data_IF_405252307512
#
_entry.id   IF_405252307512
#
_cell.length_a   1.000
_cell.length_b   1.000
_cell.length_c   1.000
_cell.angle_alpha   90.00
_cell.angle_beta   90.00
_cell.angle_gamma   90.00
#
_symmetry.space_group_name_H-M   'P 1'
#
loop_
_entity.id
_entity.type
_entity.pdbx_description
1 polymer ?
#
# COMPACT_ATOMS: atom_id res chain seq x y z
N UNK A 1 -18.84 -1.73 21.72
CA UNK A 1 -17.23 -1.30 21.11
C UNK A 1 -16.46 -1.25 22.21
N UNK A 2 -16.66 -1.45 23.47
CA UNK A 2 -15.77 -2.30 24.39
C UNK A 2 -15.82 -3.74 24.18
N UNK A 3 -16.82 -3.97 23.60
CA UNK A 3 -16.66 -5.82 23.27
C UNK A 3 -15.83 -5.96 21.85
N UNK A 4 -15.55 -4.89 21.19
CA UNK A 4 -14.59 -5.26 20.02
C UNK A 4 -12.99 -5.14 20.20
N UNK A 5 -12.27 -4.64 20.99
CA UNK A 5 -11.41 -4.73 21.21
C UNK A 5 -11.05 -5.70 22.71
N UNK A 6 -9.92 -6.76 22.43
CA UNK A 6 -9.08 -7.30 23.01
C UNK A 6 -9.66 -6.90 24.52
N UNK A 7 -9.59 -8.00 25.43
CA UNK A 7 -9.91 -7.88 26.57
C UNK A 7 -8.47 -7.16 27.66
N UNK A 8 -7.62 -7.80 26.73
CA UNK A 8 -6.24 -7.57 27.37
C UNK A 8 -5.85 -5.91 26.91
N UNK A 9 -5.82 -5.73 25.68
CA UNK A 9 -5.39 -4.33 25.12
C UNK A 9 -6.87 -3.34 25.79
N UNK A 10 -8.28 -3.59 25.99
CA UNK A 10 -8.66 -2.89 26.70
C UNK A 10 -8.22 -2.78 28.25
N UNK A 11 -8.17 -3.81 29.10
CA UNK A 11 -7.21 -3.71 30.35
C UNK A 11 -6.06 -2.41 30.57
N UNK A 12 -5.32 -2.32 29.20
CA UNK A 12 -4.13 -1.66 29.55
C UNK A 12 -4.48 -0.30 28.90
N UNK A 13 -5.62 -0.08 28.30
CA UNK A 13 -6.08 1.47 27.95
C UNK A 13 -7.26 1.74 29.08
N UNK A 14 -7.76 0.93 29.99
CA UNK A 14 -8.14 0.96 30.97
C UNK A 14 -7.01 1.96 32.06
N UNK A 15 -6.59 1.20 32.44
CA UNK A 15 -5.44 1.09 33.74
C UNK A 15 -4.55 2.61 32.89
N UNK A 16 -4.56 3.10 31.73
CA UNK A 16 -3.41 4.23 31.60
C UNK A 16 -4.68 5.29 31.69
N UNK A 17 -5.39 4.78 31.23
CA UNK A 17 -6.37 6.08 31.10
C UNK A 17 -6.91 6.53 32.69
N UNK A 18 -6.83 5.63 33.72
CA UNK A 18 -7.14 5.71 35.01
C UNK A 18 -6.08 6.18 35.86
N UNK A 19 -4.74 5.79 35.54
CA UNK A 19 -3.71 6.30 36.52
C UNK A 19 -3.20 7.43 36.05
N UNK A 20 -3.46 8.10 34.75
CA UNK A 20 -3.18 9.24 33.48
C UNK A 20 -4.01 10.24 33.88
N UNK A 21 -3.15 11.57 33.90
CA UNK A 21 -3.72 12.75 33.97
C UNK A 21 -4.69 12.92 33.47
N UNK A 22 -6.16 13.50 33.14
CA UNK A 22 -7.20 13.59 32.42
C UNK A 22 -6.94 14.29 31.14
N UNK A 23 -6.57 14.53 30.21
CA UNK A 23 -6.27 14.77 28.87
C UNK A 23 -7.29 14.27 27.95
N UNK A 24 -7.25 15.37 26.96
CA UNK A 24 -7.83 15.18 25.68
C UNK A 24 -6.77 14.33 24.84
N UNK A 25 -7.46 14.03 23.94
CA UNK A 25 -7.20 12.85 22.79
C UNK A 25 -5.92 13.73 22.09
N UNK A 26 -5.95 15.06 21.63
CA UNK A 26 -5.41 16.07 21.15
C UNK A 26 -4.23 16.23 21.92
N UNK A 27 -4.69 16.62 23.13
CA UNK A 27 -3.20 16.92 24.53
C UNK A 27 -2.11 15.56 24.16
N UNK A 28 -2.56 14.29 24.33
CA UNK A 28 -2.16 12.94 24.12
C UNK A 28 -0.73 13.68 22.91
N UNK A 29 -1.55 13.38 21.92
CA UNK A 29 -0.68 13.61 20.61
C UNK A 29 0.35 14.74 20.39
N UNK A 30 -0.07 15.72 21.05
CA UNK A 30 0.84 17.08 21.26
C UNK A 30 2.23 16.86 22.26
N UNK A 31 1.81 16.21 23.13
CA UNK A 31 2.76 15.84 23.89
C UNK A 31 3.62 14.98 23.50
N UNK A 32 3.54 14.09 22.86
CA UNK A 32 4.04 12.86 21.83
C UNK A 32 5.08 13.90 20.68
N UNK A 33 4.76 15.21 20.60
CA UNK A 33 5.78 15.53 19.37
C UNK A 33 5.25 16.16 18.38
N UNK A 34 3.62 16.39 18.20
CA UNK A 34 2.50 17.02 17.27
C UNK A 34 2.34 17.94 17.48
N UNK A 35 3.05 19.06 17.01
CA UNK A 35 2.62 20.53 18.21
C UNK A 35 1.54 21.32 16.83
N UNK A 36 0.79 20.73 16.04
CA UNK A 36 0.12 21.35 14.74
C UNK A 36 -1.26 20.40 15.00
N UNK A 37 -1.27 19.10 15.99
CA UNK A 37 -2.19 17.86 16.22
C UNK A 37 -3.49 18.81 17.03
N UNK A 38 -3.92 19.70 16.97
CA UNK A 38 -5.38 20.57 17.44
C UNK A 38 -5.86 21.01 15.74
N UNK A 39 -4.95 21.06 14.65
CA UNK A 39 -5.77 21.71 13.78
C UNK A 39 -5.96 20.19 12.85
N UNK A 40 -5.19 19.34 12.87
CA UNK A 40 -5.48 18.03 12.21
C UNK A 40 -5.98 16.82 12.88
N UNK A 41 -6.94 17.11 14.22
CA UNK A 41 -7.42 16.39 14.74
C UNK A 41 -8.33 14.93 14.35
N UNK A 42 -8.73 15.20 13.19
CA UNK A 42 -9.67 14.45 11.84
C UNK A 42 -8.55 13.66 11.28
N UNK A 43 -8.01 14.19 10.93
CA UNK A 43 -6.34 13.31 10.23
C UNK A 43 -5.47 12.22 10.87
N UNK A 44 -5.70 12.78 12.29
CA UNK A 44 -5.56 12.53 13.28
C UNK A 44 -5.31 10.63 13.87
N UNK A 45 -6.42 10.81 13.33
CA UNK A 45 -7.18 9.52 13.96
C UNK A 45 -7.31 8.48 13.55
N UNK A 46 -5.64 8.47 12.32
CA UNK A 46 -5.60 7.71 11.06
C UNK A 46 -3.90 7.75 10.83
N UNK A 47 -3.23 8.90 11.15
CA UNK A 47 -2.35 9.30 10.02
C UNK A 47 -1.12 8.68 11.45
N UNK A 48 -0.29 8.22 11.00
CA UNK A 48 1.38 8.41 11.18
C UNK A 48 1.80 9.89 11.15
N UNK A 49 2.49 10.29 11.81
CA UNK A 49 3.10 11.97 12.68
C UNK A 49 4.41 11.63 13.11
N UNK A 50 5.14 12.81 12.54
CA UNK A 50 6.29 13.17 13.10
C UNK A 50 7.68 12.76 11.64
N UNK A 51 8.76 13.51 12.05
CA UNK A 51 9.70 13.31 11.49
C UNK A 51 10.75 11.96 11.06
N UNK A 52 11.51 12.11 10.42
CA UNK A 52 12.64 10.71 9.82
C UNK A 52 13.17 10.37 11.23
N UNK A 53 13.32 10.76 12.12
CA UNK A 53 13.62 10.25 13.64
C UNK A 53 12.78 9.50 14.82
N UNK A 54 11.38 10.53 14.68
CA UNK A 54 10.64 10.17 15.46
C UNK A 54 9.09 10.18 14.49
N UNK A 55 8.83 8.67 14.52
CA UNK A 55 7.17 8.46 13.87
C UNK A 55 6.51 7.76 14.89
N UNK A 56 5.25 8.25 14.90
CA UNK A 56 4.40 8.16 15.67
C UNK A 56 2.88 7.96 14.97
N UNK A 57 1.98 6.13 15.43
CA UNK A 57 1.09 5.83 15.02
C UNK A 57 0.03 5.74 15.72
N UNK A 58 -1.26 6.68 15.56
CA UNK A 58 -2.40 6.05 15.87
C UNK A 58 -2.97 4.45 15.40
N UNK A 59 -2.54 3.49 16.18
CA UNK A 59 -3.36 2.11 16.30
C UNK A 59 -5.39 1.93 16.23
N UNK A 60 -5.84 1.53 16.25
CA UNK A 60 -7.06 1.23 16.63
C UNK A 60 -7.27 0.29 17.60
N UNK A 61 -7.39 0.20 18.51
CA UNK A 61 -7.15 -1.29 19.56
C UNK A 61 -8.13 -2.08 19.25
N UNK A 62 -8.91 -1.96 18.58
CA UNK A 62 -10.09 -2.74 17.66
C UNK A 62 -9.60 -3.46 17.06
N UNK A 63 -8.30 -3.45 16.16
CA UNK A 63 -7.56 -4.23 15.48
C UNK A 63 -6.08 -4.59 15.72
N UNK A 64 -5.86 -4.46 16.96
CA UNK A 64 -4.87 -4.65 17.73
C UNK A 64 -5.28 -6.50 18.56
N UNK A 65 -4.09 -7.41 17.59
CA UNK A 65 -4.35 -8.58 18.25
C UNK A 65 -3.41 -8.94 19.30
N UNK A 66 -3.99 -10.07 19.77
CA UNK A 66 -3.06 -10.36 21.16
C UNK A 66 -2.66 -11.91 20.35
N UNK A 67 -1.58 -12.20 20.52
CA UNK A 67 -0.87 -13.86 19.84
C UNK A 67 -0.41 -14.43 20.99
N UNK A 68 -0.07 -15.94 20.28
CA UNK A 68 0.76 -16.59 21.75
C UNK A 68 1.23 -15.90 22.65
N UNK A 69 1.53 -16.71 24.18
CA UNK A 69 2.27 -15.49 24.97
C UNK A 69 1.61 -14.02 25.50
N UNK A 70 0.65 -13.80 24.77
CA UNK A 70 0.12 -12.21 25.07
C UNK A 70 0.85 -11.24 24.50
N UNK A 71 1.46 -11.59 23.58
CA UNK A 71 1.92 -10.81 22.45
C UNK A 71 1.54 -9.79 21.33
N UNK A 72 1.75 -8.43 21.57
CA UNK A 72 0.37 -7.52 20.43
C UNK A 72 1.06 -7.46 18.88
N UNK A 73 0.03 -7.51 18.21
CA UNK A 73 0.17 -7.56 16.86
C UNK A 73 -0.42 -6.44 15.74
N UNK A 74 -0.23 -5.80 15.10
CA UNK A 74 -0.74 -5.36 14.70
C UNK A 74 -0.92 -5.48 12.86
N UNK A 75 -1.99 -5.39 12.03
CA UNK A 75 -1.75 -5.77 10.71
C UNK A 75 -2.03 -4.59 9.91
N UNK A 76 -0.94 -4.05 9.50
CA UNK A 76 -1.62 -2.60 8.63
C UNK A 76 -1.56 -3.22 6.57
N UNK A 77 -2.57 -2.95 6.36
CA UNK A 77 -2.93 -3.09 4.82
C UNK A 77 -1.83 -2.28 4.12
N UNK A 78 -1.51 -2.24 3.08
CA UNK A 78 -0.12 -1.65 2.30
C UNK A 78 -0.99 -1.17 1.16
N UNK A 79 -2.66 -1.88 0.94
CA UNK A 79 -2.96 -1.14 -0.50
C UNK A 79 -3.86 0.00 -0.06
N UNK A 80 -3.43 1.07 -0.82
CA UNK A 80 -3.88 2.40 -0.34
C UNK A 80 -5.28 2.89 -0.49
N UNK A 81 -5.58 1.83 -1.63
CA UNK A 81 -7.11 1.96 -2.69
C UNK A 81 -7.83 2.12 -1.74
N UNK A 82 -7.90 0.94 -0.96
CA UNK A 82 -8.93 -0.11 -0.28
C UNK A 82 -8.72 0.28 1.35
N UNK A 83 -10.56 0.53 1.55
CA UNK A 83 -10.64 0.30 3.33
C UNK A 83 -10.44 -0.99 3.73
N UNK A 84 -10.13 -0.49 5.12
CA UNK A 84 -10.38 -1.58 6.15
C UNK A 84 -12.15 -1.76 6.52
N UNK A 85 -12.64 -2.79 6.35
CA UNK A 85 -14.25 -3.65 6.03
C UNK A 85 -14.84 -3.38 5.13
N UNK A 86 -13.65 -3.14 3.32
CA UNK A 86 -13.86 -3.26 1.89
C UNK A 86 -14.43 -1.87 1.15
N UNK A 87 -14.25 -1.98 0.16
CA UNK A 87 -14.69 -0.47 -0.53
C UNK A 87 -13.18 0.35 -1.04
N UNK A 88 -14.12 1.53 -2.05
CA UNK A 88 -12.70 1.68 -2.79
C UNK A 88 -12.73 2.98 -1.31
N UNK A 89 -11.60 3.81 -1.30
CA UNK A 89 -11.31 5.11 -0.72
C UNK A 89 -11.33 5.88 -1.75
N UNK A 90 -11.77 7.49 -1.22
CA UNK A 90 -11.59 8.56 -1.83
C UNK A 90 -10.45 8.89 -1.99
N UNK A 91 -9.99 9.83 -2.51
CA UNK A 91 -8.90 10.79 -3.22
C UNK A 91 -8.11 10.93 -2.25
N UNK A 92 -8.71 11.62 -0.85
CA UNK A 92 -8.47 12.25 0.29
C UNK A 92 -8.02 11.04 1.27
N UNK A 93 -8.89 10.00 1.34
CA UNK A 93 -8.57 9.05 2.48
C UNK A 93 -7.13 7.98 1.71
N UNK A 94 -6.84 7.72 0.49
CA UNK A 94 -6.23 7.19 0.10
C UNK A 94 -4.60 7.63 -0.17
N UNK A 95 -4.48 9.41 -0.39
CA UNK A 95 -3.31 10.17 0.13
C UNK A 95 -3.23 9.78 1.54
N UNK A 96 -4.32 9.79 2.43
CA UNK A 96 -3.29 9.47 3.84
C UNK A 96 -2.98 8.15 4.12
N UNK A 97 -3.94 7.24 3.35
CA UNK A 97 -2.76 5.91 3.75
C UNK A 97 -0.90 6.16 2.59
N UNK A 98 -1.50 6.37 1.93
CA UNK A 98 -0.26 6.43 1.32
C UNK A 98 1.02 7.51 2.14
N UNK A 99 0.52 8.17 2.62
CA UNK A 99 1.38 9.18 4.23
C UNK A 99 1.51 8.42 5.10
N UNK A 100 0.75 7.44 5.85
CA UNK A 100 1.13 6.55 6.59
C UNK A 100 1.85 5.70 6.20
N UNK A 101 1.52 4.95 5.37
CA UNK A 101 2.86 3.94 4.41
C UNK A 101 4.01 4.99 4.34
N UNK A 102 4.19 5.66 3.93
CA UNK A 102 5.53 6.08 3.71
C UNK A 102 6.07 6.26 5.26
N UNK A 103 5.82 6.86 6.11
CA UNK A 103 6.18 7.25 7.30
C UNK A 103 6.43 5.84 8.40
N UNK A 104 5.41 4.76 8.11
CA UNK A 104 6.09 3.36 8.61
C UNK A 104 7.09 2.29 7.67
N UNK A 105 7.40 2.94 6.50
CA UNK A 105 8.11 2.01 5.65
C UNK A 105 9.49 2.93 5.70
N UNK A 106 9.68 4.15 6.15
CA UNK A 106 11.21 5.13 6.48
C UNK A 106 11.21 4.48 7.86
N UNK A 107 10.43 4.16 9.07
CA UNK A 107 10.73 3.42 10.10
C UNK A 107 11.24 2.51 10.15
N UNK A 108 10.59 1.55 9.19
CA UNK A 108 10.96 -0.20 8.63
C UNK A 108 12.08 0.10 8.13
N UNK A 109 12.34 0.89 7.02
CA UNK A 109 13.66 0.79 6.49
C UNK A 109 15.26 1.38 7.32
N UNK A 110 14.68 1.98 8.24
CA UNK A 110 16.17 2.59 9.14
C UNK A 110 15.85 1.65 10.28
N UNK A 111 15.15 0.58 10.30
CA UNK A 111 15.22 -0.10 11.74
C UNK A 111 14.76 0.02 12.80
N UNK A 112 13.89 1.15 13.00
CA UNK A 112 13.96 1.91 13.97
C UNK A 112 12.02 1.36 14.65
N UNK A 113 11.94 1.82 15.68
CA UNK A 113 10.75 1.51 16.76
C UNK A 113 9.87 2.57 16.31
N UNK A 114 8.50 2.78 16.35
CA UNK A 114 7.22 3.01 16.42
C UNK A 114 6.76 3.68 17.39
N UNK A 115 6.39 5.19 17.98
CA UNK A 115 5.75 5.13 19.09
C UNK A 115 4.37 5.36 18.65
N UNK A 116 3.63 4.36 19.74
CA UNK A 116 2.16 4.47 19.18
C UNK A 116 0.85 5.26 19.87
N UNK A 117 0.10 5.53 19.74
CA UNK A 117 -0.98 5.92 20.63
C UNK A 117 -2.36 5.06 20.24
N UNK A 118 -2.21 4.24 21.04
CA UNK A 118 -4.25 3.06 21.32
C UNK A 118 -5.18 4.12 21.01
N UNK A 119 -6.36 4.18 20.12
CA UNK A 119 -7.20 4.72 20.09
C UNK A 119 -8.28 4.24 19.79
N UNK A 120 -9.28 4.38 20.95
CA UNK A 120 -10.93 3.41 20.84
C UNK A 120 -11.88 4.46 20.22
N UNK A 121 -12.94 3.84 19.58
CA UNK A 121 -13.74 4.97 18.67
C UNK A 121 -15.33 4.99 19.54
N UNK A 122 -16.06 5.95 18.82
CA UNK A 122 -17.37 5.76 19.66
C UNK A 122 -18.30 5.38 18.31
N UNK A 123 -17.65 5.04 16.58
CA UNK A 123 -18.11 4.20 15.90
C UNK A 123 -17.32 3.45 15.57
N UNK A 124 -18.00 1.92 14.89
CA UNK A 124 -17.26 0.88 14.49
C UNK A 124 -16.34 1.07 13.72
N UNK A 125 -15.34 0.48 13.91
CA UNK A 125 -13.73 0.31 13.04
C UNK A 125 -13.90 0.70 11.92
N UNK A 126 -14.98 -0.27 11.10
CA UNK A 126 -15.36 -0.38 9.66
C UNK A 126 -15.69 1.05 9.04
N UNK A 127 -16.52 1.72 9.91
CA UNK A 127 -17.26 3.03 9.27
C UNK A 127 -15.92 4.19 9.34
N UNK A 128 -14.72 4.38 10.63
CA UNK A 128 -14.02 5.20 11.12
C UNK A 128 -13.29 5.84 9.49
N UNK A 129 -13.01 5.70 8.48
CA UNK A 129 -12.04 5.85 7.70
C UNK A 129 -13.09 6.56 7.17
N UNK A 130 -14.35 6.82 7.00
CA UNK A 130 -15.73 7.66 6.36
C UNK A 130 -16.38 8.56 7.68
N UNK A 131 -16.06 8.65 8.39
CA UNK A 131 -16.14 9.71 9.75
C UNK A 131 -15.59 10.87 9.93
N UNK A 132 -16.42 12.06 9.18
CA UNK A 132 -15.26 13.12 9.10
C UNK A 132 -14.96 13.98 10.64
N UNK A 133 -15.28 13.61 11.22
CA UNK A 133 -15.60 13.58 13.10
C UNK A 133 -14.98 13.17 13.85
N UNK A 134 -14.43 11.62 13.21
CA UNK A 134 -13.45 10.55 13.51
C UNK A 134 -13.45 10.26 15.03
N UNK A 135 -14.86 10.02 15.28
CA UNK A 135 -15.36 10.42 16.83
C UNK A 135 -15.12 9.73 17.93
N UNK A 136 -13.98 10.12 18.29
CA UNK A 136 -12.61 9.44 18.78
C UNK A 136 -13.45 9.09 20.73
N UNK A 137 -13.06 7.95 20.75
CA UNK A 137 -14.05 7.52 22.51
C UNK A 137 -12.37 7.94 23.39
N UNK A 138 -11.57 7.17 23.33
CA UNK A 138 -10.22 7.70 24.05
C UNK A 138 -8.85 7.49 23.34
N UNK A 139 -7.85 8.34 23.84
CA UNK A 139 -6.51 7.70 22.99
C UNK A 139 -5.75 7.31 24.33
N UNK A 140 -4.77 6.52 24.09
CA UNK A 140 -3.45 6.18 25.37
C UNK A 140 -2.48 6.36 24.53
N UNK A 141 -1.44 6.58 24.95
CA UNK A 141 -0.08 6.65 24.94
C UNK A 141 0.39 5.28 25.31
N UNK A 142 1.16 4.22 23.74
CA UNK A 142 2.01 3.10 25.12
C UNK A 142 3.51 3.31 24.46
N UNK A 143 3.57 2.79 26.21
CA UNK A 143 5.11 3.10 26.02
C UNK A 143 5.91 2.07 25.96
N UNK A 144 5.62 0.89 25.47
CA UNK A 144 6.32 -0.61 24.71
C UNK A 144 6.98 -0.11 23.36
N UNK A 145 7.68 -0.07 23.37
CA UNK A 145 8.39 -0.16 21.40
C UNK A 145 7.12 -0.95 20.92
N UNK A 146 7.05 -0.33 19.64
CA UNK A 146 6.33 -1.03 18.41
C UNK A 146 7.44 -0.89 16.97
N UNK A 147 7.26 -1.90 16.54
CA UNK A 147 8.41 -1.96 15.39
C UNK A 147 7.42 -3.34 14.63
N UNK A 148 8.08 -2.71 12.65
CA UNK A 148 7.89 -2.73 11.96
C UNK A 148 8.33 -4.15 11.70
N UNK A 149 7.96 -5.50 12.04
CA UNK A 149 8.60 -6.87 12.14
C UNK A 149 9.31 -7.58 11.01
N UNK A 150 7.92 -7.01 9.80
CA UNK A 150 7.48 -7.39 8.18
C UNK A 150 7.38 -6.56 7.50
N UNK A 151 7.50 -6.11 6.33
CA UNK A 151 6.80 -5.61 5.11
C UNK A 151 7.05 -6.63 4.15
N UNK A 152 5.45 -7.23 3.75
CA UNK A 152 5.13 -8.18 2.38
C UNK A 152 4.08 -7.18 1.44
N UNK A 153 5.30 -6.62 0.64
CA UNK A 153 4.96 -6.22 -0.91
C UNK A 153 4.03 -7.20 -1.79
N UNK A 154 4.00 -8.31 -1.96
CA UNK A 154 3.24 -9.54 -2.35
C UNK A 154 2.12 -9.99 -1.57
N UNK A 155 2.19 -9.73 -0.43
CA UNK A 155 0.99 -10.07 0.83
C UNK A 155 0.00 -8.61 0.95
N UNK A 156 0.84 -7.66 0.23
CA UNK A 156 0.11 -6.27 0.40
C UNK A 156 -0.41 -6.03 1.97
N UNK A 157 0.49 -6.16 2.98
CA UNK A 157 0.63 -6.45 4.50
C UNK A 157 2.10 -6.00 5.42
N UNK A 158 1.85 -4.88 5.94
CA UNK A 158 2.93 -5.09 7.02
C UNK A 158 2.65 -5.10 8.30
N UNK A 159 3.33 -5.72 9.33
CA UNK A 159 3.29 -6.49 10.42
C UNK A 159 3.82 -5.51 11.56
N UNK A 160 2.84 -5.38 12.65
CA UNK A 160 3.56 -4.36 13.36
C UNK A 160 3.84 -4.92 14.53
N UNK A 161 4.53 -5.15 15.30
CA UNK A 161 4.93 -5.78 17.02
C UNK A 161 5.23 -5.47 17.78
N UNK A 162 4.64 -5.13 19.01
CA UNK A 162 4.78 -4.62 19.61
C UNK A 162 5.78 -5.89 21.10
N UNK A 163 6.72 -4.94 21.63
CA UNK A 163 8.02 -5.07 22.67
C UNK A 163 9.08 -5.73 21.81
N UNK A 164 9.50 -6.82 22.77
CA UNK A 164 10.91 -7.35 21.94
C UNK A 164 11.15 -7.90 20.69
N UNK A 165 12.27 -7.38 19.48
CA UNK A 165 11.90 -7.86 18.40
C UNK A 165 12.43 -9.03 18.33
N UNK A 166 12.33 -9.88 17.09
CA UNK A 166 12.39 -11.30 16.70
C UNK A 166 11.73 -11.95 17.09
N UNK A 167 10.44 -11.57 17.29
CA UNK A 167 8.64 -12.33 17.42
C UNK A 167 8.01 -12.16 16.45
N UNK A 168 7.46 -13.23 15.79
CA UNK A 168 6.11 -13.39 14.89
C UNK A 168 4.94 -13.50 15.37
N UNK A 169 3.87 -13.03 15.05
CA UNK A 169 3.12 -14.36 15.50
C UNK A 169 2.50 -15.34 14.57
N UNK A 170 1.87 -16.43 14.71
CA UNK A 170 1.70 -17.30 13.97
C UNK A 170 0.53 -17.30 12.82
N UNK A 171 0.72 -18.76 11.85
CA UNK A 171 -0.24 -18.06 10.35
C UNK A 171 -1.44 -18.07 10.78
N UNK A 172 -1.91 -18.67 11.63
CA UNK A 172 -3.48 -18.85 12.13
C UNK A 172 -3.99 -17.31 12.94
N UNK A 173 -2.66 -16.69 13.58
CA UNK A 173 -3.66 -15.30 13.89
C UNK A 173 -3.25 -14.24 12.79
N UNK A 174 -2.48 -13.83 11.99
CA UNK A 174 -2.42 -13.28 10.74
C UNK A 174 -3.31 -13.88 9.97
N UNK A 175 -4.04 -14.60 10.18
CA UNK A 175 -5.22 -15.15 9.05
C UNK A 175 -6.24 -14.52 9.88
N UNK A 176 -6.65 -14.82 11.11
CA UNK A 176 -7.56 -14.32 12.39
C UNK A 176 -7.60 -12.37 12.04
N UNK A 177 -6.58 -12.20 12.35
CA UNK A 177 -6.51 -10.19 12.01
C UNK A 177 -6.32 -10.03 10.73
N UNK A 178 -5.95 -10.63 9.85
CA UNK A 178 -6.50 -10.27 7.97
C UNK A 178 -8.24 -10.23 7.93
N UNK A 179 -8.69 -11.63 8.36
CA UNK A 179 -10.40 -11.36 8.63
C UNK A 179 -11.02 -10.41 9.16
N UNK A 180 -10.83 -10.21 10.81
CA UNK A 180 -10.80 -9.23 11.25
C UNK A 180 -10.77 -8.11 10.78
N UNK A 181 -9.94 -7.18 10.31
CA UNK A 181 -9.92 -6.08 9.35
C UNK A 181 -10.63 -6.39 8.28
N UNK A 182 -11.16 -7.59 7.55
CA UNK A 182 -11.92 -7.64 6.28
C UNK A 182 -10.97 -6.95 5.41
N UNK A 183 -9.73 -7.44 5.11
CA UNK A 183 -8.54 -7.34 4.23
C UNK A 183 -9.10 -8.18 3.24
N UNK A 184 -8.61 -7.64 2.09
CA UNK A 184 -9.13 -8.52 0.71
C UNK A 184 -7.82 -10.55 0.89
N UNK A 185 -8.28 -11.06 1.06
CA UNK A 185 -7.83 -12.45 1.16
C UNK A 185 -6.71 -12.19 -0.26
N UNK A 186 -5.24 -12.55 0.09
CA UNK A 186 -4.63 -12.74 -0.90
C UNK A 186 -5.28 -13.15 -2.17
N UNK A 187 -5.50 -13.37 -3.44
CA UNK A 187 -6.20 -14.09 -4.56
C UNK A 187 -5.66 -15.45 -4.00
N UNK A 188 -6.79 -16.53 -3.36
CA UNK A 188 -5.91 -17.95 -2.94
C UNK A 188 -5.26 -18.49 -4.24
N UNK A 189 -4.63 -19.03 -3.65
CA UNK A 189 -3.23 -20.16 -4.19
C UNK A 189 -3.83 -20.65 -5.52
N UNK A 190 -5.22 -20.69 -6.24
CA UNK A 190 -5.47 -20.65 -7.40
C UNK A 190 -4.64 -20.63 -8.45
N UNK A 191 -4.07 -19.13 -8.10
CA UNK A 191 -3.08 -18.96 -8.93
C UNK A 191 -1.46 -19.61 -9.24
N UNK A 192 -1.78 -20.45 -8.08
CA UNK A 192 -0.66 -21.50 -8.04
C UNK A 192 -0.79 -22.97 -9.07
N UNK A 193 -2.07 -23.00 -9.62
CA UNK A 193 -2.42 -24.05 -10.09
C UNK A 193 -1.96 -23.91 -11.47
N UNK A 194 -2.39 -22.09 -11.77
CA UNK A 194 -1.90 -21.73 -13.12
C UNK A 194 -0.39 -21.76 -12.95
N UNK A 195 0.35 -22.63 -13.79
CA UNK A 195 1.80 -22.22 -13.82
C UNK A 195 2.32 -20.72 -13.40
N UNK A 196 3.69 -20.34 -13.80
CA UNK A 196 3.93 -19.23 -13.86
C UNK A 196 3.52 -18.58 -15.23
N UNK A 197 2.44 -17.19 -14.95
CA UNK A 197 2.23 -16.90 -16.33
C UNK A 197 2.91 -16.20 -17.40
N UNK A 198 3.08 -17.07 -18.22
CA UNK A 198 4.24 -17.01 -19.41
C UNK A 198 4.47 -15.72 -20.20
N UNK A 199 5.93 -15.65 -20.30
CA UNK A 199 5.87 -13.72 -20.83
C UNK A 199 5.06 -13.16 -21.51
N UNK A 200 4.25 -14.19 -22.50
CA UNK A 200 3.42 -14.07 -23.68
C UNK A 200 2.08 -13.47 -23.12
N UNK A 201 2.02 -14.13 -21.64
CA UNK A 201 0.20 -13.76 -21.05
C UNK A 201 0.76 -12.30 -20.04
N UNK A 202 1.64 -12.46 -19.91
CA UNK A 202 1.94 -11.59 -19.03
C UNK A 202 2.07 -10.07 -20.01
N UNK A 203 2.48 -10.19 -21.30
CA UNK A 203 3.01 -9.04 -22.60
C UNK A 203 1.06 -8.83 -22.80
N UNK A 204 0.39 -10.23 -23.07
CA UNK A 204 -1.21 -9.96 -23.86
C UNK A 204 -1.78 -9.03 -22.26
N UNK A 205 -1.64 -9.29 -21.37
CA UNK A 205 -2.21 -8.80 -20.10
C UNK A 205 -1.71 -7.21 -20.29
N UNK A 206 -0.60 -7.27 -20.47
CA UNK A 206 -0.41 -5.49 -20.53
C UNK A 206 -0.70 -4.44 -21.66
N UNK A 207 -0.89 -5.72 -22.85
CA UNK A 207 -1.18 -4.62 -23.76
C UNK A 207 -2.83 -4.37 -23.51
N UNK A 208 -3.67 -5.20 -23.01
CA UNK A 208 -4.84 -5.02 -22.93
C UNK A 208 -5.12 -3.64 -21.96
N UNK A 209 -4.22 -4.11 -20.65
CA UNK A 209 -4.42 -2.69 -19.92
C UNK A 209 -4.31 -1.45 -20.44
N UNK A 210 -3.03 -1.40 -21.40
CA UNK A 210 -3.09 0.48 -22.12
C UNK A 210 -3.94 0.43 -22.84
N UNK A 211 -3.97 -0.41 -23.55
CA UNK A 211 -5.25 -0.45 -24.69
C UNK A 211 -6.56 0.34 -23.73
N UNK A 212 -6.96 -0.09 -22.69
CA UNK A 212 -8.25 -0.08 -21.86
C UNK A 212 -8.05 1.18 -21.59
N UNK A 213 -6.80 1.48 -20.95
CA UNK A 213 -6.21 2.99 -20.46
C UNK A 213 -6.92 4.03 -21.47
N UNK A 214 -5.66 4.23 -22.79
CA UNK A 214 -5.66 4.96 -23.51
C UNK A 214 -7.19 5.24 -24.39
N UNK A 215 -8.13 4.19 -24.22
CA UNK A 215 -9.07 4.73 -24.88
C UNK A 215 -9.98 5.15 -23.81
N UNK A 216 -9.54 4.80 -22.38
CA UNK A 216 -10.50 5.73 -20.90
C UNK A 216 -10.36 7.38 -21.42
N UNK A 217 -9.52 7.75 -21.65
CA UNK A 217 -8.93 8.97 -22.28
C UNK A 217 -9.38 9.37 -23.40
N UNK A 218 -9.77 8.74 -24.78
CA UNK A 218 -10.19 9.14 -25.95
C UNK A 218 -9.66 9.12 -26.84
N UNK A 219 -8.26 8.67 -26.83
CA UNK A 219 -7.04 7.83 -27.63
C UNK A 219 -7.58 6.64 -28.39
N UNK A 220 -7.20 6.84 -29.50
CA UNK A 220 -7.26 5.42 -30.69
C UNK A 220 -5.66 4.84 -30.18
N UNK A 221 -6.02 4.00 -29.54
CA UNK A 221 -4.95 3.09 -28.92
C UNK A 221 -4.89 1.90 -30.16
N UNK A 222 -3.62 1.25 -30.91
CA UNK A 222 -3.85 0.20 -31.89
C UNK A 222 -2.34 -0.52 -31.80
N UNK A 223 -3.05 -2.15 -32.03
CA UNK A 223 -2.26 -3.07 -31.83
C UNK A 223 -1.31 -3.30 -33.28
N UNK A 224 0.00 -3.13 -33.25
CA UNK A 224 1.09 -3.01 -34.29
C UNK A 224 2.09 -4.16 -34.00
N UNK A 225 1.84 -4.57 -33.13
CA UNK A 225 2.98 -6.00 -33.06
C UNK A 225 3.36 -6.72 -34.40
N UNK A 226 2.40 -7.01 -34.88
CA UNK A 226 2.96 -7.86 -35.57
C UNK A 226 3.41 -7.18 -36.76
N UNK A 227 3.73 -5.86 -37.18
CA UNK A 227 4.26 -5.44 -37.84
C UNK A 227 6.04 -5.38 -37.80
N UNK A 228 6.43 -5.79 -36.31
CA UNK A 228 7.87 -5.66 -36.06
C UNK A 228 8.71 -4.44 -36.11
N UNK A 229 7.82 -3.46 -35.28
CA UNK A 229 8.53 -1.95 -35.60
C UNK A 229 8.75 -1.73 -34.92
N UNK A 230 9.20 -2.44 -33.71
CA UNK A 230 10.17 -2.08 -32.51
C UNK A 230 9.11 -1.32 -31.06
N UNK A 231 7.53 -1.27 -31.23
CA UNK A 231 6.67 -1.39 -30.39
C UNK A 231 5.51 -1.87 -30.79
N UNK A 232 4.95 -2.21 -29.66
CA UNK A 232 3.40 -2.58 -29.74
C UNK A 232 2.35 -2.26 -30.27
N UNK A 233 2.10 -0.89 -29.56
CA UNK A 233 0.94 0.21 -29.60
C UNK A 233 1.12 1.52 -30.38
N UNK A 234 0.29 1.76 -31.43
CA UNK A 234 0.13 3.15 -31.64
C UNK A 234 -0.73 3.85 -30.37
N UNK A 235 -0.58 4.89 -30.28
CA UNK A 235 -1.50 6.12 -29.81
C UNK A 235 -1.80 7.23 -30.66
N UNK A 236 -2.67 7.40 -30.98
CA UNK A 236 -3.19 8.78 -31.92
C UNK A 236 -4.43 9.22 -31.18
N UNK A 237 -4.44 10.49 -31.60
CA UNK A 237 -5.28 11.24 -31.36
C UNK A 237 -6.54 11.19 -32.22
N UNK A 238 -7.76 12.35 -31.94
CA UNK A 238 -8.99 11.87 -33.10
C UNK A 238 -9.08 12.27 -34.30
N UNK A 239 -7.94 13.02 -34.71
CA UNK A 239 -7.40 13.26 -35.88
C UNK A 239 -6.42 12.50 -36.52
N UNK A 240 -6.04 11.44 -35.63
CA UNK A 240 -5.41 10.30 -36.42
C UNK A 240 -3.64 10.74 -36.55
N UNK A 241 -3.36 11.85 -35.50
CA UNK A 241 -1.60 12.10 -35.41
C UNK A 241 -1.38 11.12 -34.27
N UNK A 242 -0.56 10.25 -34.60
CA UNK A 242 0.51 9.48 -33.72
C UNK A 242 1.29 10.32 -32.77
N UNK A 243 0.66 9.95 -31.52
CA UNK A 243 0.79 10.83 -30.58
C UNK A 243 2.21 9.99 -29.59
N UNK A 244 1.92 8.38 -29.69
CA UNK A 244 3.16 7.64 -28.96
C UNK A 244 3.09 6.30 -29.48
N UNK A 245 4.40 5.76 -29.52
CA UNK A 245 4.57 4.70 -29.68
C UNK A 245 5.42 4.16 -28.74
N UNK A 246 4.53 3.02 -28.61
CA UNK A 246 4.74 1.85 -27.18
C UNK A 246 5.25 0.87 -27.14
N UNK A 247 6.45 0.67 -26.70
CA UNK A 247 6.31 -1.27 -26.84
C UNK A 247 6.51 -1.54 -25.07
N UNK A 248 5.95 -2.79 -24.90
CA UNK A 248 5.31 -3.24 -23.75
C UNK A 248 5.68 -3.94 -23.49
N UNK A 249 6.11 -3.77 -21.85
CA UNK A 249 6.36 -5.11 -21.09
C UNK A 249 5.68 -5.33 -19.88
N UNK A 250 4.87 -6.43 -19.65
CA UNK A 250 4.34 -7.36 -18.61
C UNK A 250 5.17 -7.71 -16.93
N UNK A 251 5.39 -7.18 -16.21
CA UNK A 251 6.05 -7.94 -15.10
C UNK A 251 4.51 -8.86 -14.35
N UNK A 252 4.76 -9.36 -13.35
CA UNK A 252 4.31 -9.95 -12.02
C UNK A 252 5.06 -10.48 -10.69
N UNK A 253 4.71 -10.25 -9.50
CA UNK A 253 5.36 -10.64 -8.21
C UNK A 253 5.90 -12.20 -8.87
N UNK A 254 7.00 -11.92 -8.59
CA UNK A 254 8.27 -13.46 -9.15
C UNK A 254 8.68 -13.37 -10.38
N UNK A 255 8.90 -12.52 -11.29
CA UNK A 255 9.15 -12.26 -12.66
C UNK A 255 9.36 -10.86 -13.00
N UNK A 256 10.21 -10.46 -12.07
CA UNK A 256 10.00 -8.77 -12.68
C UNK A 256 10.68 -8.60 -13.78
N UNK A 257 11.19 -9.46 -14.24
CA UNK A 257 12.49 -9.55 -15.80
C UNK A 257 12.15 -9.09 -16.90
N UNK A 258 12.88 -8.56 -17.19
CA UNK A 258 12.17 -8.23 -18.94
C UNK A 258 13.53 -8.22 -20.04
N UNK A 259 13.63 -8.12 -20.91
CA UNK A 259 14.95 -7.20 -21.75
C UNK A 259 14.01 -6.54 -23.19
N UNK A 260 14.38 -5.80 -23.67
CA UNK A 260 14.45 -5.27 -25.09
C UNK A 260 15.02 -5.84 -26.36
N UNK A 261 14.42 -6.09 -27.11
CA UNK A 261 14.78 -6.38 -28.88
C UNK A 261 15.64 -5.46 -29.18
N UNK A 262 15.95 -5.79 -29.96
CA UNK A 262 17.24 -4.87 -30.86
C UNK A 262 16.31 -3.82 -31.77
N UNK A 263 14.95 -4.49 -31.91
CA UNK A 263 14.53 -3.28 -32.60
C UNK A 263 14.26 -1.97 -31.51
N UNK A 264 13.49 -2.51 -30.68
CA UNK A 264 13.41 -1.87 -29.33
C UNK A 264 14.39 -0.95 -29.02
N UNK A 265 15.45 -1.27 -28.67
CA UNK A 265 16.88 -0.22 -28.22
C UNK A 265 16.89 0.69 -29.20
N UNK A 266 16.58 0.13 -30.77
CA UNK A 266 16.90 1.09 -32.25
C UNK A 266 15.86 1.99 -31.70
N UNK A 267 14.91 2.26 -31.47
CA UNK A 267 13.42 2.99 -31.52
C UNK A 267 13.79 3.93 -30.24
N UNK A 268 14.17 3.19 -28.91
CA UNK A 268 14.57 3.85 -27.35
C UNK A 268 15.57 4.62 -27.75
N UNK A 269 16.45 4.46 -28.40
CA UNK A 269 17.71 5.59 -29.16
C UNK A 269 17.46 6.76 -29.99
N UNK A 270 16.44 6.69 -31.03
CA UNK A 270 16.02 7.33 -31.70
C UNK A 270 15.06 8.65 -31.09
N UNK A 271 14.63 8.41 -30.08
CA UNK A 271 13.58 8.86 -29.14
C UNK A 271 11.97 9.03 -29.19
N UNK A 272 11.72 9.78 -29.70
CA UNK A 272 10.26 10.84 -29.08
C UNK A 272 10.04 10.60 -30.93
N UNK A 273 8.32 9.71 -30.93
CA UNK A 273 7.05 9.67 -29.69
C UNK A 273 7.25 8.53 -29.19
N UNK A 274 8.64 7.50 -28.90
CA UNK A 274 8.59 6.12 -29.00
C UNK A 274 8.84 6.44 -27.10
N UNK A 275 8.19 5.34 -26.39
CA UNK A 275 8.24 5.37 -24.95
C UNK A 275 7.99 3.77 -25.15
N UNK A 276 8.98 3.46 -23.89
CA UNK A 276 8.75 1.84 -22.84
C UNK A 276 7.56 2.39 -21.83
N UNK A 277 6.53 1.19 -22.04
CA UNK A 277 5.72 1.12 -20.81
C UNK A 277 6.18 -0.31 -20.22
N UNK A 278 6.01 -0.33 -18.55
CA UNK A 278 6.31 -1.57 -17.50
C UNK A 278 5.05 -1.61 -17.27
N UNK A 279 3.93 -2.51 -17.05
CA UNK A 279 2.88 -2.64 -16.18
C UNK A 279 3.72 -3.46 -15.39
N UNK A 280 3.37 -3.30 -13.91
CA UNK A 280 3.36 -4.11 -12.92
C UNK A 280 1.88 -4.27 -12.53
N UNK A 281 1.89 -6.05 -12.25
CA UNK A 281 0.85 -6.78 -12.11
C UNK A 281 -0.31 -6.81 -13.08
N UNK A 282 0.33 -7.13 -14.70
CA UNK A 282 -0.10 -6.91 -15.64
C UNK A 282 -1.81 -7.79 -15.29
N UNK A 283 -2.01 -9.25 -15.12
CA UNK A 283 -2.77 -9.79 -14.81
C UNK A 283 -3.93 -9.35 -13.90
N UNK A 284 -3.35 -8.59 -12.68
CA UNK A 284 -3.79 -8.36 -11.33
C UNK A 284 -4.96 -7.32 -11.53
N UNK A 285 -5.72 -7.07 -10.46
CA UNK A 285 -6.78 -6.04 -10.32
C UNK A 285 -6.09 -4.64 -10.02
N UNK A 286 -4.71 -4.88 -9.66
CA UNK A 286 -4.09 -4.07 -9.28
C UNK A 286 -2.70 -3.41 -10.07
N UNK A 287 -2.77 -3.78 -11.59
CA UNK A 287 -1.92 -2.83 -12.79
C UNK A 287 -1.40 -1.84 -12.73
N UNK A 288 -0.83 -1.37 -12.53
CA UNK A 288 -0.34 -0.07 -12.68
C UNK A 288 0.94 0.00 -13.85
N UNK A 289 0.86 1.10 -14.49
CA UNK A 289 2.20 1.17 -15.50
C UNK A 289 2.73 2.40 -15.64
N UNK A 290 4.25 2.40 -15.98
CA UNK A 290 5.04 3.82 -15.90
C UNK A 290 5.07 3.91 -17.14
N UNK A 291 5.16 4.95 -18.23
CA UNK A 291 5.98 5.31 -19.36
C UNK A 291 7.21 5.76 -18.65
N UNK A 292 8.48 5.04 -19.75
CA UNK A 292 9.78 5.60 -20.19
C UNK A 292 10.37 6.06 -21.59
N UNK A 293 11.23 7.58 -21.47
CA UNK A 293 11.19 7.88 -22.24
C UNK A 293 12.61 7.02 -22.93
N UNK A 294 13.26 7.18 -24.31
CA UNK A 294 14.14 6.75 -24.39
C UNK A 294 15.83 6.74 -23.91
N UNK A 295 15.77 7.63 -22.99
CA UNK A 295 16.65 8.07 -22.09
C UNK A 295 16.74 7.82 -20.92
N UNK A 296 15.60 7.41 -20.84
CA UNK A 296 15.11 6.47 -19.09
C UNK A 296 14.81 5.29 -18.98
N UNK A 297 15.27 4.48 -20.06
CA UNK A 297 15.03 3.13 -20.42
C UNK A 297 15.76 2.36 -19.47
N UNK A 298 17.01 2.64 -19.11
CA UNK A 298 18.45 1.77 -18.74
C UNK A 298 17.67 2.19 -16.88
N UNK A 299 16.83 2.77 -16.68
CA UNK A 299 16.08 3.22 -15.26
C UNK A 299 14.56 2.45 -14.71
N UNK A 300 14.39 1.59 -16.09
CA UNK A 300 13.17 0.73 -15.49
C UNK A 300 13.66 -0.16 -14.57
N UNK A 301 12.62 -0.41 -13.61
CA UNK A 301 12.98 -1.82 -12.84
C UNK A 301 12.96 -2.54 -13.44
N UNK A 302 13.43 -3.75 -13.47
CA UNK A 302 12.96 -5.20 -14.08
C UNK A 302 14.50 -5.41 -15.41
N UNK A 303 14.48 -4.40 -16.11
CA UNK A 303 15.48 -4.64 -17.41
C UNK A 303 16.74 -5.54 -16.89
N UNK A 304 17.17 -6.32 -17.64
CA UNK A 304 17.67 -6.90 -17.78
C UNK A 304 18.65 -6.67 -18.43
N UNK A 305 20.07 -7.13 -17.49
CA UNK A 305 21.20 -6.59 -18.76
C UNK A 305 21.34 -7.37 -19.65
N UNK A 306 22.03 -6.53 -21.10
CA UNK A 306 21.63 -6.94 -22.72
C UNK A 306 23.12 -7.78 -22.62
#
# INVERSE_FOLDING_TARGET
MDKEVDPAVLGVINEKRLMGEKRTPVEIIARMGVFDAREKAADLAWLATGDNLNVIATLWAELVNVGAGGRWFYLESLNPQVRIGGGARSAQQAQRAKDRLGLLKRAHDADRGVRVVLQTNRVPVLEMESDKSARVSVRVPDDEEWHIAEWDADRQIALLVRGARGWMPGDADLQAARARAAMPEPAPEADALAGPASPEELHAAAMEHLTKHFAGYGYKAENVTAQGLGWDIEVSDKKGKTLLKIAVKGTKSGMPAFQLTSAERACAKAGDPWRLAVVSDAPGPAAQHKLYRGSEVDSAPGLLPS
#
